data_IF_268946895063
#
_entry.id   IF_268946895063
#
_cell.length_a   1.000
_cell.length_b   1.000
_cell.length_c   1.000
_cell.angle_alpha   90.00
_cell.angle_beta   90.00
_cell.angle_gamma   90.00
#
_symmetry.space_group_name_H-M   'P 1'
#
loop_
_entity.id
_entity.type
_entity.pdbx_description
1 polymer ?
#
# COMPACT_ATOMS: atom_id res chain seq x y z
N UNK A 1 -7.47 0.97 -10.33
CA UNK A 1 -6.74 -0.28 -9.82
C UNK A 1 -5.53 -0.24 -9.40
N UNK A 2 -4.71 -0.14 -8.25
CA UNK A 2 -3.59 -0.30 -8.52
C UNK A 2 -3.08 -1.70 -8.68
N UNK A 3 -1.77 -1.95 -8.86
CA UNK A 3 -0.89 -2.97 -9.10
C UNK A 3 -0.64 -3.86 -8.48
N UNK A 4 -1.23 -5.58 -8.81
CA UNK A 4 -1.52 -6.42 -8.27
C UNK A 4 0.11 -6.73 -7.38
N UNK A 5 1.05 -6.22 -8.17
CA UNK A 5 2.73 -6.06 -7.36
C UNK A 5 2.62 -5.50 -6.15
N UNK A 6 2.56 -3.99 -6.35
CA UNK A 6 2.08 -3.34 -4.93
C UNK A 6 1.40 -4.05 -3.93
N UNK A 7 -0.11 -4.84 -4.06
CA UNK A 7 -0.69 -5.88 -3.16
C UNK A 7 0.22 -6.84 -2.51
N UNK A 8 1.14 -7.70 -3.55
CA UNK A 8 1.70 -8.15 -3.24
C UNK A 8 2.67 -8.25 -2.06
N UNK A 9 3.68 -6.87 -2.48
CA UNK A 9 4.89 -6.74 -1.98
C UNK A 9 4.34 -6.10 -0.48
N UNK A 10 2.67 -5.43 -0.33
CA UNK A 10 2.39 -5.03 0.88
C UNK A 10 1.93 -6.42 1.71
N UNK A 11 1.62 -7.55 1.13
CA UNK A 11 1.07 -8.67 1.53
C UNK A 11 2.27 -9.28 2.42
N UNK A 12 3.63 -9.06 1.66
CA UNK A 12 4.73 -9.31 2.48
C UNK A 12 5.05 -9.24 3.60
N UNK A 13 5.05 -7.85 3.73
CA UNK A 13 4.93 -7.03 5.03
C UNK A 13 3.83 -6.99 6.09
N UNK A 14 2.45 -7.14 5.71
CA UNK A 14 1.10 -7.02 6.41
C UNK A 14 0.36 -8.39 6.32
N UNK A 15 -0.19 -9.03 7.28
CA UNK A 15 -0.91 -10.04 7.27
C UNK A 15 -1.98 -9.66 6.51
N UNK A 16 -2.08 -11.13 5.53
CA UNK A 16 -3.55 -10.95 5.14
C UNK A 16 -4.78 -10.65 5.99
N UNK A 17 -4.73 -11.35 7.18
CA UNK A 17 -6.24 -10.62 8.89
C UNK A 17 -6.13 -9.34 8.67
N UNK A 18 -4.60 -8.64 8.89
CA UNK A 18 -4.96 -7.40 8.75
C UNK A 18 -5.74 -6.47 7.67
N UNK A 19 -4.74 -7.06 6.59
CA UNK A 19 -5.35 -6.23 5.10
C UNK A 19 -7.27 -6.73 5.19
N UNK A 20 -7.91 -7.83 6.05
CA UNK A 20 -8.71 -8.11 5.28
C UNK A 20 -9.92 -7.28 6.33
N UNK A 21 -9.24 -7.06 7.40
CA UNK A 21 -9.61 -6.59 8.85
C UNK A 21 -9.88 -4.84 8.49
N UNK A 22 -9.45 -4.03 7.41
CA UNK A 22 -9.45 -2.84 7.28
C UNK A 22 -11.23 -2.84 6.90
N UNK A 23 -11.46 -1.43 7.66
CA UNK A 23 -12.64 -0.83 7.40
C UNK A 23 -13.18 0.17 5.69
N UNK A 24 -14.27 0.21 5.10
CA UNK A 24 -13.84 0.47 3.56
C UNK A 24 -13.01 1.56 3.71
N UNK A 25 -13.32 3.10 4.59
CA UNK A 25 -12.23 4.30 4.98
C UNK A 25 -11.03 4.28 4.82
N UNK A 26 -10.11 2.91 5.09
CA UNK A 26 -9.24 2.64 5.95
C UNK A 26 -8.67 2.43 4.66
N UNK A 27 -9.61 1.15 3.53
CA UNK A 27 -9.01 0.52 2.43
C UNK A 27 -8.95 2.07 1.15
N UNK A 28 -10.13 2.53 1.34
CA UNK A 28 -9.49 3.96 0.42
C UNK A 28 -8.14 4.87 0.84
N UNK A 29 -7.91 5.35 1.77
CA UNK A 29 -7.07 5.86 2.68
C UNK A 29 -5.49 4.94 2.23
N UNK A 30 -5.66 3.49 2.04
CA UNK A 30 -4.53 2.95 1.36
C UNK A 30 -4.45 3.11 0.61
N UNK A 31 -5.67 2.87 -0.41
CA UNK A 31 -5.27 2.89 -1.79
C UNK A 31 -4.87 4.68 -2.13
N UNK A 32 -4.98 5.61 -1.78
CA UNK A 32 -4.53 7.17 -1.90
C UNK A 32 -3.37 6.83 -1.42
N UNK A 33 -2.87 6.22 -0.26
CA UNK A 33 -1.34 6.00 -0.06
C UNK A 33 -0.33 6.07 -1.23
N UNK A 34 -1.13 4.57 -1.51
CA UNK A 34 -0.24 3.74 -2.47
C UNK A 34 -0.50 4.56 -3.67
N UNK A 35 -1.02 5.17 -4.31
CA UNK A 35 -1.10 5.68 -5.48
C UNK A 35 -0.35 6.87 -5.49
N UNK A 36 -0.22 7.80 -4.42
CA UNK A 36 0.86 8.54 -3.79
C UNK A 36 2.16 8.30 -4.18
N UNK A 37 2.52 7.12 -3.61
CA UNK A 37 3.35 6.97 -3.24
C UNK A 37 4.34 6.25 -5.18
N UNK A 38 3.14 5.58 -5.28
CA UNK A 38 3.54 5.15 -6.79
C UNK A 38 3.35 6.04 -7.66
N UNK A 39 2.84 7.52 -7.80
CA UNK A 39 3.38 8.79 -8.06
C UNK A 39 4.73 9.34 -8.20
N UNK A 40 5.13 9.68 -6.71
CA UNK A 40 6.23 9.66 -6.34
C UNK A 40 7.64 8.84 -6.70
N UNK A 41 7.62 7.78 -7.17
CA UNK A 41 8.39 6.89 -8.15
C UNK A 41 8.40 7.22 -8.89
N UNK A 42 7.86 8.16 -9.71
CA UNK A 42 7.38 8.53 -11.68
C UNK A 42 6.62 7.29 -11.56
N UNK A 43 5.94 5.99 -11.05
CA UNK A 43 5.20 5.29 -11.58
C UNK A 43 6.26 3.67 -11.65
N UNK A 44 7.33 3.90 -10.72
CA UNK A 44 8.12 2.71 -10.75
C UNK A 44 8.00 2.15 -9.83
N UNK A 45 6.90 0.93 -9.70
CA UNK A 45 7.07 0.65 -8.09
C UNK A 45 7.99 -0.82 -8.09
N UNK A 46 9.06 -0.75 -8.77
CA UNK A 46 10.61 -1.43 -8.14
C UNK A 46 11.13 -0.44 -7.13
N UNK A 47 11.03 0.46 -7.44
CA UNK A 47 11.44 1.47 -6.35
C UNK A 47 10.94 1.66 -5.30
N UNK A 48 9.79 1.54 -5.14
CA UNK A 48 9.12 1.50 -3.85
C UNK A 48 9.63 0.16 -2.91
N UNK A 49 10.09 0.98 -2.02
CA UNK A 49 10.71 -0.06 -0.40
C UNK A 49 9.62 -0.68 0.24
N UNK A 50 9.87 -1.29 1.38
CA UNK A 50 9.46 -2.17 2.01
C UNK A 50 8.77 -0.93 3.17
N UNK A 51 9.68 0.04 3.49
CA UNK A 51 9.73 0.80 4.52
C UNK A 51 8.72 2.22 3.90
N UNK A 52 8.60 2.40 2.84
CA UNK A 52 7.53 3.11 1.89
C UNK A 52 6.09 2.53 2.11
N UNK A 53 5.91 1.78 2.20
CA UNK A 53 5.04 0.09 1.97
C UNK A 53 4.06 0.63 3.41
N UNK A 54 5.29 0.48 3.97
CA UNK A 54 4.96 0.27 5.50
C UNK A 54 4.11 1.82 6.43
N UNK A 55 4.91 2.67 5.84
CA UNK A 55 4.13 4.26 5.99
C UNK A 55 3.16 4.50 5.36
N UNK A 56 3.27 4.24 4.11
CA UNK A 56 1.80 4.02 3.85
C UNK A 56 0.80 3.08 4.42
N UNK A 57 1.05 2.22 4.66
CA UNK A 57 0.22 1.47 5.52
C UNK A 57 -0.18 2.27 7.23
N UNK A 58 0.62 2.87 8.02
CA UNK A 58 0.62 3.81 9.09
C UNK A 58 -0.35 4.75 8.81
N UNK A 59 -0.16 5.23 7.81
CA UNK A 59 -0.65 6.58 7.62
C UNK A 59 -2.00 6.49 7.39
N UNK A 60 -2.86 5.38 6.75
CA UNK A 60 -3.55 5.06 6.28
C UNK A 60 -4.66 3.93 7.34
N UNK A 61 -3.99 3.60 8.17
CA UNK A 61 -4.94 2.67 9.29
C UNK A 61 -4.50 2.94 10.77
#
# INVERSE_FOLDING_TARGET
MLSHKLYEKLSNIISQSALNNLSDTQVEALEEELSNLVQEKNGDIDEISYDDLLAAWENAT
#
